data_IF_239113905510
#
_entry.id   IF_239113905510
#
_cell.length_a   1.000
_cell.length_b   1.000
_cell.length_c   1.000
_cell.angle_alpha   90.00
_cell.angle_beta   90.00
_cell.angle_gamma   90.00
#
_symmetry.space_group_name_H-M   'P 1'
#
loop_
_entity.id
_entity.type
_entity.pdbx_description
1 polymer ?
#
# COMPACT_ATOMS: atom_id res chain seq x y z
N UNK A 1 -24.96 -22.48 -32.20
CA UNK A 1 -24.64 -22.11 -30.91
C UNK A 1 -22.97 -22.96 -30.47
N UNK A 2 -22.32 -22.88 -30.38
CA UNK A 2 -20.99 -23.80 -30.04
C UNK A 2 -20.03 -23.17 -29.82
N UNK A 3 -20.22 -22.12 -28.86
CA UNK A 3 -18.87 -21.99 -27.90
C UNK A 3 -17.42 -22.38 -27.75
N UNK A 4 -17.00 -22.68 -29.10
CA UNK A 4 -15.38 -23.51 -29.48
C UNK A 4 -14.55 -22.44 -27.75
N UNK A 5 -14.76 -23.65 -27.13
CA UNK A 5 -13.80 -22.83 -25.33
C UNK A 5 -12.07 -22.82 -25.61
N UNK A 6 -12.25 -22.07 -26.28
CA UNK A 6 -10.28 -21.76 -27.23
C UNK A 6 -9.75 -21.46 -25.54
N UNK A 7 -9.10 -21.68 -24.79
CA UNK A 7 -8.53 -21.44 -23.95
C UNK A 7 -7.29 -20.35 -24.38
N UNK A 8 -7.47 -18.96 -23.81
CA UNK A 8 -6.41 -17.90 -24.01
C UNK A 8 -4.96 -18.56 -24.06
N UNK A 9 -4.29 -18.18 -25.22
CA UNK A 9 -2.82 -18.68 -25.41
C UNK A 9 -1.31 -18.38 -24.37
N UNK A 10 -2.34 -17.57 -23.34
CA UNK A 10 -1.32 -17.13 -21.96
C UNK A 10 -1.63 -18.26 -20.59
N UNK A 11 -2.90 -18.86 -20.96
CA UNK A 11 -3.63 -19.55 -19.60
C UNK A 11 -2.46 -20.08 -18.75
N UNK A 12 -2.66 -20.37 -17.29
CA UNK A 12 -1.90 -21.26 -16.91
C UNK A 12 -2.42 -22.98 -17.03
N UNK A 13 -3.42 -22.39 -17.20
CA UNK A 13 -4.38 -24.16 -17.77
C UNK A 13 -3.63 -24.75 -18.82
N UNK A 14 -3.45 -23.73 -20.00
CA UNK A 14 -3.32 -24.07 -21.33
C UNK A 14 -1.72 -24.63 -21.44
N UNK A 15 -0.45 -23.86 -20.13
CA UNK A 15 0.46 -24.31 -20.10
C UNK A 15 0.93 -25.83 -19.23
N UNK A 16 0.27 -26.06 -18.53
CA UNK A 16 -0.33 -27.31 -17.97
C UNK A 16 -0.77 -28.33 -18.98
N UNK A 17 -1.55 -28.15 -19.75
CA UNK A 17 -1.99 -29.41 -21.21
C UNK A 17 -0.47 -29.31 -21.94
N UNK A 18 -0.11 -28.46 -21.83
CA UNK A 18 1.49 -28.88 -22.85
C UNK A 18 2.12 -29.54 -21.96
N UNK A 19 2.58 -29.26 -20.83
CA UNK A 19 3.67 -30.04 -19.98
C UNK A 19 3.08 -31.48 -20.03
N UNK A 20 1.46 -31.58 -19.47
CA UNK A 20 1.30 -33.05 -19.70
C UNK A 20 1.44 -33.78 -21.10
N UNK A 21 1.09 -33.14 -21.89
CA UNK A 21 1.09 -33.52 -23.35
C UNK A 21 2.44 -33.87 -23.69
N UNK A 22 3.47 -33.21 -23.38
CA UNK A 22 5.07 -33.41 -23.65
C UNK A 22 5.03 -34.76 -22.48
N UNK A 23 4.65 -34.73 -21.65
CA UNK A 23 4.72 -36.19 -20.05
C UNK A 23 4.46 -37.55 -21.17
N UNK A 24 3.36 -37.29 -21.32
CA UNK A 24 2.40 -38.09 -22.18
C UNK A 24 3.02 -39.07 -23.24
N UNK A 25 3.44 -37.52 -24.21
CA UNK A 25 4.44 -38.38 -25.45
C UNK A 25 5.42 -39.16 -24.89
N UNK A 26 6.54 -38.48 -24.19
CA UNK A 26 7.53 -39.15 -24.04
C UNK A 26 7.38 -40.75 -22.99
N UNK A 27 6.53 -40.69 -22.29
CA UNK A 27 5.85 -41.96 -21.73
C UNK A 27 5.33 -42.85 -22.56
N UNK A 28 4.23 -42.69 -23.71
CA UNK A 28 4.40 -43.07 -24.78
C UNK A 28 5.06 -43.67 -25.41
N UNK A 29 6.18 -43.05 -25.57
CA UNK A 29 7.68 -43.54 -26.29
C UNK A 29 8.25 -44.77 -25.65
N UNK A 30 8.69 -44.49 -24.32
CA UNK A 30 9.55 -44.98 -23.41
C UNK A 30 8.07 -46.39 -23.53
N UNK A 31 7.12 -46.59 -23.59
CA UNK A 31 6.75 -47.80 -23.49
C UNK A 31 6.27 -48.11 -24.85
N UNK A 32 6.58 -47.79 -25.76
CA UNK A 32 6.42 -48.41 -27.01
C UNK A 32 7.71 -49.11 -26.91
N UNK A 33 9.04 -48.43 -26.92
CA UNK A 33 10.26 -49.03 -26.42
C UNK A 33 10.25 -50.17 -25.77
N UNK A 34 9.74 -49.93 -24.55
CA UNK A 34 9.36 -51.43 -23.28
C UNK A 34 8.66 -52.52 -24.52
N UNK A 35 7.45 -52.16 -25.48
CA UNK A 35 7.05 -53.43 -26.12
C UNK A 35 7.67 -54.04 -26.67
N UNK A 36 8.70 -53.49 -27.61
CA UNK A 36 9.44 -54.02 -28.18
C UNK A 36 10.63 -54.67 -27.55
N UNK A 37 10.89 -54.82 -26.05
CA UNK A 37 11.46 -55.37 -25.42
C UNK A 37 11.19 -56.58 -24.77
N UNK A 38 9.46 -56.31 -24.26
CA UNK A 38 9.03 -57.30 -23.90
C UNK A 38 8.55 -58.34 -24.33
N UNK A 39 8.13 -58.21 -26.19
CA UNK A 39 8.54 -58.80 -27.32
C UNK A 39 9.19 -60.09 -27.94
N UNK A 40 10.50 -59.29 -27.58
CA UNK A 40 11.59 -59.83 -27.79
C UNK A 40 12.01 -61.25 -26.58
N UNK A 41 11.75 -60.85 -25.51
CA UNK A 41 11.85 -61.98 -24.56
C UNK A 41 11.00 -63.33 -24.25
N UNK A 42 9.12 -62.50 -24.90
CA UNK A 42 8.46 -63.56 -24.88
C UNK A 42 7.77 -64.15 -25.65
N UNK A 43 8.67 -63.99 -27.09
CA UNK A 43 8.45 -64.66 -28.21
C UNK A 43 7.76 -64.28 -29.12
N UNK A 44 7.04 -62.61 -28.77
CA UNK A 44 6.26 -62.30 -29.88
C UNK A 44 6.76 -60.85 -30.61
N UNK A 45 8.10 -61.05 -30.97
CA UNK A 45 8.60 -59.96 -31.31
C UNK A 45 7.81 -59.04 -32.77
N UNK A 46 6.73 -59.18 -33.24
CA UNK A 46 6.40 -58.68 -34.46
C UNK A 46 5.11 -58.08 -33.86
N UNK A 47 4.93 -58.66 -32.89
CA UNK A 47 3.44 -57.72 -32.32
C UNK A 47 3.83 -56.85 -31.52
N UNK A 48 5.12 -57.00 -30.78
CA UNK A 48 5.58 -55.68 -29.69
C UNK A 48 6.22 -54.52 -30.49
N UNK A 49 7.22 -55.07 -31.50
CA UNK A 49 7.39 -53.92 -32.30
C UNK A 49 6.55 -52.67 -33.19
N UNK A 50 6.04 -53.66 -33.82
CA UNK A 50 4.54 -52.89 -34.54
C UNK A 50 3.68 -52.49 -33.99
N UNK A 51 3.17 -53.25 -32.81
CA UNK A 51 2.37 -52.79 -32.14
C UNK A 51 2.99 -51.03 -31.13
N UNK A 52 4.31 -51.52 -30.73
CA UNK A 52 4.64 -50.57 -29.94
C UNK A 52 4.83 -49.18 -30.83
N UNK A 53 5.46 -49.42 -32.14
CA UNK A 53 5.81 -48.04 -32.94
C UNK A 53 4.42 -47.60 -33.75
N UNK A 54 3.49 -48.35 -33.59
CA UNK A 54 2.01 -47.91 -34.14
C UNK A 54 1.13 -46.61 -33.24
N UNK A 55 1.54 -47.26 -31.68
CA UNK A 55 1.00 -46.50 -30.81
C UNK A 55 1.57 -45.40 -30.71
N UNK A 56 2.91 -45.87 -30.41
CA UNK A 56 3.91 -44.28 -30.40
C UNK A 56 4.12 -43.39 -31.12
N UNK A 57 3.85 -43.79 -32.86
CA UNK A 57 3.61 -43.09 -33.75
C UNK A 57 2.31 -41.77 -33.66
N UNK A 58 1.05 -42.91 -33.01
CA UNK A 58 -0.30 -42.16 -32.78
C UNK A 58 0.07 -40.63 -32.09
N UNK A 59 0.83 -41.45 -30.90
CA UNK A 59 0.66 -40.63 -30.28
C UNK A 59 1.38 -39.00 -30.49
N UNK A 60 2.83 -39.70 -31.08
CA UNK A 60 3.86 -38.28 -31.93
C UNK A 60 2.62 -37.84 -32.75
N UNK A 61 1.60 -38.07 -33.03
CA UNK A 61 0.95 -37.52 -34.21
C UNK A 61 -0.11 -36.78 -33.47
N UNK A 62 -1.11 -37.14 -32.56
CA UNK A 62 -1.43 -36.36 -31.58
C UNK A 62 -0.64 -35.13 -31.03
N UNK A 63 -0.07 -35.55 -30.44
CA UNK A 63 1.07 -33.96 -29.89
C UNK A 63 1.56 -33.24 -30.58
N UNK A 64 1.82 -33.59 -31.74
CA UNK A 64 2.14 -32.75 -32.82
C UNK A 64 1.19 -31.70 -33.30
N UNK A 65 -0.01 -32.16 -33.51
CA UNK A 65 -1.39 -31.82 -34.38
C UNK A 65 -2.58 -31.17 -33.33
N UNK A 66 -2.89 -31.66 -32.27
CA UNK A 66 -3.27 -31.28 -31.27
C UNK A 66 -3.25 -30.64 -29.75
N UNK A 67 -1.79 -30.27 -29.42
CA UNK A 67 -1.46 -30.50 -27.96
C UNK A 67 -1.93 -29.19 -27.38
N UNK A 68 -2.29 -29.67 -26.60
CA UNK A 68 -2.79 -28.42 -24.92
C UNK A 68 -4.40 -28.07 -25.47
N UNK A 69 -5.03 -29.09 -25.91
CA UNK A 69 -6.61 -29.13 -25.99
C UNK A 69 -7.41 -30.28 -25.19
N UNK A 70 -8.32 -30.61 -25.28
CA UNK A 70 -9.04 -31.71 -24.61
C UNK A 70 -8.56 -32.70 -25.04
N UNK A 71 -9.06 -32.88 -26.80
CA UNK A 71 -8.55 -34.23 -27.63
C UNK A 71 -7.57 -34.25 -27.10
N UNK A 72 -6.55 -33.83 -27.24
CA UNK A 72 -4.85 -34.58 -27.35
C UNK A 72 -4.45 -35.08 -25.61
N UNK A 73 -5.53 -34.43 -25.05
CA UNK A 73 -4.90 -35.06 -23.37
C UNK A 73 -6.09 -36.61 -23.12
N UNK A 74 -7.35 -36.28 -24.05
CA UNK A 74 -7.69 -37.70 -24.10
C UNK A 74 -7.50 -39.04 -24.86
N UNK A 75 -7.02 -38.73 -26.08
CA UNK A 75 -6.63 -39.11 -27.02
C UNK A 75 -4.98 -39.78 -26.53
N UNK A 76 -4.07 -39.06 -26.12
CA UNK A 76 -2.64 -39.24 -25.23
C UNK A 76 -2.98 -40.41 -24.34
N UNK A 77 -4.00 -40.25 -23.36
CA UNK A 77 -4.33 -40.94 -22.28
C UNK A 77 -5.00 -42.56 -22.89
N UNK A 78 -5.51 -42.51 -23.81
CA UNK A 78 -6.24 -43.97 -24.57
C UNK A 78 -5.12 -44.56 -25.06
N UNK A 79 -3.98 -43.84 -25.55
CA UNK A 79 -2.74 -44.44 -26.34
C UNK A 79 -2.16 -45.10 -25.62
N UNK A 80 -1.70 -44.13 -24.35
CA UNK A 80 -0.66 -44.98 -23.03
C UNK A 80 -1.54 -46.01 -22.56
N UNK A 81 -2.59 -45.78 -21.95
CA UNK A 81 -3.57 -47.59 -21.93
C UNK A 81 -2.96 -48.39 -23.05
N UNK A 82 -3.43 -48.02 -24.01
CA UNK A 82 -3.38 -49.11 -25.22
C UNK A 82 -1.83 -49.64 -25.23
N UNK A 83 -1.19 -48.86 -24.95
CA UNK A 83 0.32 -49.20 -24.76
C UNK A 83 0.57 -50.25 -23.40
N UNK A 84 -0.04 -49.78 -22.07
CA UNK A 84 0.37 -50.80 -20.96
C UNK A 84 -0.57 -52.11 -21.28
N UNK A 85 -1.77 -51.56 -21.83
CA UNK A 85 -2.55 -53.30 -22.32
C UNK A 85 -2.02 -54.27 -22.89
N UNK A 86 -0.90 -53.92 -24.35
CA UNK A 86 -0.17 -54.09 -25.02
C UNK A 86 0.80 -54.60 -24.03
N UNK A 87 1.63 -54.11 -23.38
CA UNK A 87 2.45 -54.75 -22.30
C UNK A 87 1.93 -55.95 -21.64
N UNK A 88 0.74 -55.79 -20.86
CA UNK A 88 -0.21 -57.08 -20.60
C UNK A 88 -0.05 -58.02 -21.33
N UNK A 89 -0.75 -57.98 -22.91
CA UNK A 89 -0.45 -58.46 -23.68
C UNK A 89 0.43 -59.60 -23.96
N UNK A 90 1.69 -58.52 -24.37
CA UNK A 90 3.05 -59.33 -24.78
C UNK A 90 3.48 -59.92 -23.70
N UNK A 91 3.44 -59.95 -22.23
CA UNK A 91 3.70 -60.90 -21.22
C UNK A 91 2.42 -62.10 -20.83
N UNK A 92 2.08 -62.02 -21.43
CA UNK A 92 0.64 -63.29 -20.97
C UNK A 92 0.04 -63.07 -19.76
N UNK A 93 -0.40 -62.14 -19.93
CA UNK A 93 -0.76 -61.47 -18.76
C UNK A 93 0.23 -61.59 -17.25
N UNK A 94 1.00 -61.35 -17.26
CA UNK A 94 1.76 -61.68 -15.93
C UNK A 94 1.73 -60.17 -15.41
N UNK A 95 1.63 -60.43 -13.69
CA UNK A 95 0.94 -59.31 -13.14
C UNK A 95 1.86 -58.22 -12.82
N UNK A 96 2.99 -58.33 -13.23
CA UNK A 96 3.99 -57.53 -13.13
C UNK A 96 4.10 -56.22 -13.88
N UNK A 97 3.26 -56.59 -15.13
CA UNK A 97 3.19 -55.31 -16.66
C UNK A 97 2.02 -55.06 -15.80
N UNK A 98 1.15 -55.15 -14.63
CA UNK A 98 0.10 -54.49 -14.25
C UNK A 98 0.37 -53.16 -13.84
N UNK A 99 1.22 -53.01 -13.69
CA UNK A 99 2.63 -52.16 -12.57
C UNK A 99 2.21 -50.32 -13.70
N UNK A 100 1.86 -50.85 -14.74
CA UNK A 100 2.17 -49.85 -15.78
C UNK A 100 0.41 -48.99 -15.94
N UNK A 101 -0.35 -49.71 -14.90
CA UNK A 101 -1.76 -49.22 -14.71
C UNK A 101 -1.86 -48.07 -13.54
N UNK A 102 -0.62 -48.06 -12.70
CA UNK A 102 -0.57 -47.39 -11.49
C UNK A 102 0.30 -46.05 -11.99
N UNK A 103 1.36 -46.51 -12.84
CA UNK A 103 2.40 -45.91 -13.70
C UNK A 103 1.38 -44.58 -14.20
N UNK A 104 0.52 -45.23 -14.70
CA UNK A 104 -0.04 -44.02 -16.23
C UNK A 104 -1.24 -43.43 -15.32
N UNK A 105 -1.76 -43.96 -14.47
CA UNK A 105 -2.77 -43.11 -13.55
C UNK A 105 -1.89 -42.00 -12.51
N UNK A 106 -0.84 -42.22 -11.93
CA UNK A 106 0.15 -41.47 -11.18
C UNK A 106 0.41 -40.03 -12.43
N UNK A 107 0.52 -40.79 -13.55
CA UNK A 107 1.17 -39.43 -14.80
C UNK A 107 0.14 -38.76 -15.11
N UNK A 108 -1.02 -39.20 -15.17
CA UNK A 108 -1.87 -38.44 -15.59
C UNK A 108 -2.43 -36.69 -14.34
N UNK A 109 -1.70 -37.08 -13.28
CA UNK A 109 -2.06 -36.40 -12.43
C UNK A 109 -1.25 -34.80 -12.90
N UNK A 110 -0.86 -35.14 -13.34
CA UNK A 110 0.28 -33.72 -14.44
C UNK A 110 -0.90 -32.63 -15.01
N UNK A 111 -1.86 -33.28 -15.29
CA UNK A 111 -2.78 -32.20 -16.40
C UNK A 111 -3.81 -31.45 -14.95
N UNK A 112 -3.35 -32.26 -13.99
CA UNK A 112 -4.15 -31.14 -12.81
C UNK A 112 -6.08 -31.62 -13.51
N UNK A 113 -6.73 -32.24 -14.39
CA UNK A 113 -7.97 -32.73 -14.68
C UNK A 113 -8.10 -33.98 -14.27
N UNK A 114 -9.37 -33.96 -14.37
CA UNK A 114 -10.18 -35.30 -13.62
C UNK A 114 -10.14 -36.39 -14.75
N UNK A 115 -10.68 -35.55 -15.89
CA UNK A 115 -11.25 -36.40 -16.72
C UNK A 115 -10.04 -37.33 -17.62
N UNK A 116 -9.13 -37.27 -17.79
CA UNK A 116 -8.26 -38.27 -18.22
C UNK A 116 -7.81 -39.66 -17.04
N UNK A 117 -7.96 -38.61 -15.70
CA UNK A 117 -7.40 -40.15 -14.86
C UNK A 117 -9.09 -40.60 -14.79
N UNK A 118 -10.61 -40.38 -14.74
CA UNK A 118 -11.60 -41.42 -14.41
C UNK A 118 -11.76 -41.67 -15.82
N UNK A 119 -11.21 -41.68 -17.32
CA UNK A 119 -10.89 -42.36 -18.62
C UNK A 119 -9.99 -43.08 -18.84
N UNK A 120 -8.78 -43.40 -18.42
CA UNK A 120 -8.05 -44.32 -18.05
C UNK A 120 -8.86 -45.25 -17.26
N UNK A 121 -9.18 -44.98 -16.23
CA UNK A 121 -9.89 -46.15 -15.30
C UNK A 121 -10.62 -46.97 -15.91
N UNK A 122 -11.35 -46.64 -16.48
CA UNK A 122 -12.93 -46.86 -17.33
C UNK A 122 -12.05 -47.67 -18.16
N UNK A 123 -11.35 -47.08 -19.18
CA UNK A 123 -10.56 -48.25 -20.41
C UNK A 123 -9.81 -49.15 -19.35
N UNK A 124 -9.11 -49.48 -18.48
CA UNK A 124 -8.78 -50.37 -17.72
C UNK A 124 -9.78 -51.25 -17.32
N UNK A 125 -11.04 -50.72 -16.67
CA UNK A 125 -11.82 -52.05 -16.54
C UNK A 125 -12.56 -52.32 -17.16
N UNK A 126 -13.05 -51.85 -18.56
CA UNK A 126 -13.21 -52.30 -20.07
C UNK A 126 -12.20 -53.45 -20.44
N UNK A 127 -10.65 -53.13 -20.32
CA UNK A 127 -9.50 -54.36 -20.60
C UNK A 127 -9.90 -55.24 -19.80
N UNK A 128 -9.48 -55.21 -18.66
CA UNK A 128 -9.68 -56.47 -17.79
C UNK A 128 -10.79 -57.20 -17.95
N UNK A 129 -11.82 -56.45 -17.79
CA UNK A 129 -13.16 -57.60 -18.19
C UNK A 129 -13.65 -58.14 -19.52
N UNK A 130 -12.81 -57.43 -20.33
CA UNK A 130 -12.83 -57.88 -21.87
C UNK A 130 -12.12 -59.05 -21.99
N UNK A 131 -10.99 -59.13 -21.84
CA UNK A 131 -9.70 -59.53 -21.83
C UNK A 131 -10.23 -60.92 -21.43
N UNK A 132 -10.32 -60.79 -19.64
CA UNK A 132 -10.88 -61.85 -19.31
C UNK A 132 -11.92 -63.00 -19.70
N UNK A 133 -12.79 -62.35 -20.51
CA UNK A 133 -13.76 -62.53 -20.41
C UNK A 133 -13.28 -63.24 -22.09
N UNK A 134 -12.52 -62.81 -22.79
CA UNK A 134 -12.04 -63.53 -24.39
C UNK A 134 -11.35 -64.65 -24.08
N UNK A 135 -10.22 -64.45 -23.18
CA UNK A 135 -9.04 -65.33 -22.50
C UNK A 135 -10.23 -66.42 -22.19
N UNK A 136 -11.21 -66.46 -21.57
CA UNK A 136 -11.87 -67.00 -21.34
C UNK A 136 -12.75 -67.85 -22.16
N UNK A 137 -12.98 -67.72 -23.37
CA UNK A 137 -13.17 -67.96 -24.90
C UNK A 137 -11.96 -68.91 -25.06
N UNK A 138 -10.81 -68.42 -25.25
CA UNK A 138 -10.19 -69.50 -25.95
C UNK A 138 -9.63 -68.53 -27.00
N UNK A 139 -9.80 -66.75 -27.64
CA UNK A 139 -9.19 -65.97 -28.60
C UNK A 139 -8.24 -65.43 -28.44
N UNK A 140 -7.37 -66.06 -27.82
CA UNK A 140 -5.67 -65.60 -27.54
C UNK A 140 -5.90 -64.48 -27.33
N UNK A 141 -6.65 -63.52 -26.26
CA UNK A 141 -6.43 -62.55 -25.06
C UNK A 141 -5.68 -62.68 -23.45
N UNK A 142 -5.09 -62.12 -23.40
CA UNK A 142 -4.74 -62.21 -22.37
C UNK A 142 -4.99 -60.87 -20.94
N UNK A 143 -5.58 -61.44 -19.97
CA UNK A 143 -5.64 -60.17 -18.77
C UNK A 143 -4.90 -60.77 -17.42
N UNK A 144 -4.99 -61.97 -17.10
CA UNK A 144 -4.07 -62.19 -15.93
C UNK A 144 -3.76 -63.80 -16.66
N UNK A 145 -2.49 -64.47 -15.78
CA UNK A 145 -1.64 -65.42 -16.22
C UNK A 145 -3.13 -66.59 -16.57
N UNK A 146 -4.16 -66.48 -15.79
CA UNK A 146 -5.17 -67.21 -16.13
C UNK A 146 -6.88 -66.52 -16.07
N UNK A 147 -8.07 -66.62 -16.37
CA UNK A 147 -9.17 -65.85 -16.55
C UNK A 147 -9.49 -66.23 -15.24
N UNK A 148 -10.03 -65.42 -14.39
CA UNK A 148 -10.25 -65.25 -13.18
C UNK A 148 -10.95 -64.06 -12.85
N UNK A 149 -12.34 -63.62 -13.15
CA UNK A 149 -13.47 -63.13 -13.06
C UNK A 149 -13.46 -62.59 -11.53
N UNK A 150 -13.47 -63.48 -10.43
CA UNK A 150 -13.28 -62.84 -9.13
C UNK A 150 -11.98 -62.09 -8.93
N UNK A 151 -10.89 -62.09 -9.12
CA UNK A 151 -9.90 -61.62 -9.34
C UNK A 151 -9.80 -60.49 -10.01
N UNK A 152 -10.29 -59.96 -11.13
CA UNK A 152 -10.74 -58.62 -12.19
C UNK A 152 -11.58 -58.17 -11.18
N UNK A 153 -12.82 -58.75 -10.81
CA UNK A 153 -13.62 -57.69 -9.62
C UNK A 153 -12.88 -57.16 -8.57
N UNK A 154 -12.22 -58.25 -7.87
CA UNK A 154 -11.27 -57.44 -6.69
C UNK A 154 -10.35 -56.15 -7.29
N UNK A 155 -9.11 -56.79 -8.29
CA UNK A 155 -8.88 -55.13 -8.99
C UNK A 155 -9.46 -53.89 -9.06
N UNK A 156 -10.75 -54.07 -9.91
CA UNK A 156 -11.61 -53.16 -9.84
C UNK A 156 -12.05 -52.59 -8.65
N UNK A 157 -12.01 -52.92 -7.63
CA UNK A 157 -12.34 -52.41 -6.62
C UNK A 157 -10.59 -51.68 -5.66
N UNK A 158 -10.02 -51.77 -6.01
CA UNK A 158 -8.30 -51.23 -5.54
C UNK A 158 -8.52 -50.05 -6.49
N UNK A 159 -8.62 -50.47 -7.99
CA UNK A 159 -8.80 -48.86 -8.93
C UNK A 159 -9.71 -48.04 -8.93
N UNK A 160 -10.97 -48.64 -8.39
CA UNK A 160 -12.10 -47.49 -7.82
C UNK A 160 -11.68 -46.87 -6.49
N UNK A 161 -10.84 -47.53 -5.88
CA UNK A 161 -10.54 -46.91 -4.73
C UNK A 161 -9.09 -45.92 -4.77
N UNK A 162 -8.56 -45.99 -5.78
CA UNK A 162 -7.47 -45.70 -5.86
C UNK A 162 -7.95 -44.15 -6.95
N UNK A 163 -8.61 -44.42 -8.03
CA UNK A 163 -9.39 -43.41 -8.44
C UNK A 163 -9.81 -42.34 -7.72
N UNK A 164 -10.87 -42.87 -6.74
CA UNK A 164 -11.29 -41.88 -5.37
C UNK A 164 -10.61 -40.81 -5.18
N UNK A 165 -9.19 -41.39 -4.60
CA UNK A 165 -8.00 -40.96 -3.54
C UNK A 165 -7.30 -40.04 -4.74
N UNK A 166 -7.03 -40.07 -6.20
CA UNK A 166 -6.62 -39.79 -7.44
C UNK A 166 -6.94 -38.73 -7.52
N UNK A 167 -8.18 -38.51 -7.14
CA UNK A 167 -9.36 -37.64 -7.63
C UNK A 167 -9.11 -36.47 -6.67
N UNK A 168 -9.64 -37.09 -5.34
CA UNK A 168 -9.38 -35.94 -4.21
C UNK A 168 -8.01 -34.77 -4.00
N UNK A 169 -6.75 -35.93 -4.18
CA UNK A 169 -5.49 -35.14 -4.53
C UNK A 169 -5.78 -34.07 -5.46
N UNK A 170 -5.92 -34.49 -6.64
CA UNK A 170 -6.18 -34.55 -8.18
C UNK A 170 -6.54 -32.25 -8.02
N UNK A 171 -8.14 -32.46 -7.34
CA UNK A 171 -8.83 -31.59 -6.78
C UNK A 171 -8.17 -30.67 -6.41
N UNK A 172 -7.62 -30.91 -4.95
CA UNK A 172 -6.54 -30.46 -4.01
C UNK A 172 -5.18 -29.62 -4.90
N UNK A 173 -4.34 -30.31 -5.35
CA UNK A 173 -3.10 -29.81 -5.95
C UNK A 173 -3.88 -28.52 -7.05
N UNK A 174 -5.23 -29.13 -8.02
CA UNK A 174 -6.03 -27.60 -8.78
C UNK A 174 -6.33 -26.76 -8.07
N UNK A 175 -6.93 -26.94 -6.73
CA UNK A 175 -7.39 -25.57 -5.79
C UNK A 175 -5.86 -24.81 -5.61
N UNK A 176 -4.83 -25.47 -4.70
CA UNK A 176 -3.65 -24.88 -4.60
C UNK A 176 -2.81 -24.16 -5.79
N UNK A 177 -2.55 -24.77 -6.92
CA UNK A 177 -1.61 -24.39 -8.01
C UNK A 177 -3.07 -23.13 -8.61
N UNK A 178 -4.03 -23.20 -8.18
CA UNK A 178 -5.02 -21.79 -8.71
C UNK A 178 -4.73 -21.09 -7.60
N UNK A 179 -4.90 -21.29 -6.50
CA UNK A 179 -4.30 -20.03 -5.49
C UNK A 179 -3.19 -19.22 -5.39
N UNK A 180 -1.97 -20.38 -5.74
CA UNK A 180 -0.78 -19.94 -6.34
C UNK A 180 -0.65 -18.89 -7.05
N UNK A 181 -1.18 -19.09 -8.61
CA UNK A 181 -1.46 -18.24 -9.63
C UNK A 181 -2.06 -16.87 -9.36
N UNK A 182 -3.48 -16.91 -8.63
CA UNK A 182 -3.87 -16.08 -8.28
C UNK A 182 -3.06 -14.67 -7.31
N UNK A 183 -2.41 -15.91 -6.25
CA UNK A 183 -1.41 -14.78 -5.65
C UNK A 183 -0.15 -14.61 -6.36
N UNK A 184 0.45 -14.63 -7.37
CA UNK A 184 1.23 -14.24 -8.49
C UNK A 184 1.32 -13.64 -8.94
N UNK A 185 -0.22 -13.59 -9.33
CA UNK A 185 -0.92 -11.97 -10.51
C UNK A 185 -1.15 -11.05 -9.40
N UNK A 186 -1.61 -10.96 -8.54
CA UNK A 186 -1.78 -10.04 -7.22
C UNK A 186 0.05 -9.29 -7.11
N UNK A 187 0.99 -10.29 -6.90
CA UNK A 187 2.26 -9.65 -6.33
C UNK A 187 3.12 -9.06 -7.41
N UNK A 188 2.66 -9.58 -9.09
CA UNK A 188 3.20 -9.14 -10.09
C UNK A 188 1.92 -7.81 -10.51
N UNK A 189 1.26 -7.33 -10.10
CA UNK A 189 0.43 -6.46 -10.08
C UNK A 189 0.75 -4.94 -9.11
N UNK A 190 1.00 -6.07 -8.00
CA UNK A 190 1.38 -4.75 -6.74
C UNK A 190 3.34 -3.96 -7.13
N UNK A 191 4.12 -4.83 -7.39
CA UNK A 191 5.21 -5.32 -7.07
C UNK A 191 5.70 -4.48 -9.18
N UNK A 192 5.47 -3.01 -9.15
CA UNK A 192 6.00 -2.65 -10.41
C UNK A 192 7.33 -1.98 -10.19
N UNK A 193 7.83 -1.51 -11.61
CA UNK A 193 9.18 -1.10 -11.77
C UNK A 193 9.72 0.08 -11.09
N UNK A 194 8.73 1.03 -11.48
CA UNK A 194 8.68 2.31 -10.68
C UNK A 194 8.04 2.49 -9.87
N UNK A 195 7.48 1.56 -8.79
CA UNK A 195 6.74 1.50 -7.05
C UNK A 195 5.84 0.71 -6.99
N UNK A 196 4.93 0.85 -5.86
CA UNK A 196 4.09 -0.07 -5.57
C UNK A 196 2.86 0.54 -5.72
N UNK A 197 2.00 -0.39 -6.38
CA UNK A 197 0.95 0.07 -6.89
C UNK A 197 -0.12 -1.07 -6.07
N UNK A 198 -0.96 -0.15 -5.47
CA UNK A 198 -1.56 -1.04 -4.19
C UNK A 198 -3.45 -0.72 -4.51
N UNK A 199 -3.50 -0.31 -5.65
CA UNK A 199 -5.13 -0.65 -6.34
C UNK A 199 -5.28 -2.51 -7.54
N UNK A 200 -5.61 -3.10 -6.58
CA UNK A 200 -5.69 -4.41 -7.21
C UNK A 200 -7.75 -4.64 -7.48
N UNK A 201 -8.04 -3.80 -8.01
CA UNK A 201 -9.79 -3.94 -7.93
C UNK A 201 -9.95 -4.03 -9.30
N UNK A 202 -9.35 -3.92 -10.28
CA UNK A 202 -9.28 -4.91 -11.67
C UNK A 202 -8.99 -6.53 -11.98
N UNK A 203 -7.86 -6.63 -10.62
CA UNK A 203 -8.27 -8.16 -10.61
C UNK A 203 -9.34 -9.06 -9.98
N UNK A 204 -9.13 -10.18 -10.78
CA UNK A 204 -10.78 -11.08 -10.49
C UNK A 204 -10.21 -11.95 -10.11
N UNK A 205 -10.39 -12.53 -8.21
CA UNK A 205 -9.78 -13.61 -7.22
C UNK A 205 -10.99 -14.28 -6.95
N UNK A 206 -10.76 -15.46 -6.70
CA UNK A 206 -11.54 -16.33 -6.00
C UNK A 206 -11.31 -17.14 -4.97
N UNK A 207 -10.02 -17.70 -4.50
CA UNK A 207 -9.27 -18.14 -3.48
C UNK A 207 -9.66 -17.92 -2.45
N UNK A 208 -10.00 -17.93 -1.71
CA UNK A 208 -10.01 -17.48 -0.36
C UNK A 208 -8.41 -16.43 0.20
N UNK A 209 -7.56 -17.04 0.34
CA UNK A 209 -6.24 -16.26 0.61
C UNK A 209 -6.35 -15.01 -0.53
N UNK A 210 -6.35 -15.22 -1.72
CA UNK A 210 -6.15 -14.34 -2.48
C UNK A 210 -6.64 -12.92 -2.25
N UNK A 211 -8.46 -13.60 -1.96
CA UNK A 211 -9.35 -12.38 -1.71
C UNK A 211 -8.87 -11.38 -0.01
N UNK A 212 -8.60 -12.42 0.35
CA UNK A 212 -7.96 -11.49 2.29
C UNK A 212 -7.08 -11.18 1.67
N UNK A 213 -5.91 -11.20 0.87
CA UNK A 213 -4.88 -10.39 0.42
C UNK A 213 -4.92 -8.80 -0.30
N UNK A 214 -6.46 -9.22 -1.17
CA UNK A 214 -6.91 -8.25 -1.52
C UNK A 214 -7.56 -7.22 -0.82
N UNK A 215 -8.17 -7.66 -0.08
CA UNK A 215 -8.70 -6.59 1.04
C UNK A 215 -7.89 -6.12 2.24
N UNK A 216 -6.83 -6.37 2.02
CA UNK A 216 -5.33 -5.75 2.77
C UNK A 216 -5.36 -4.96 2.36
N UNK A 217 -4.81 -5.16 0.69
CA UNK A 217 -4.14 -4.33 -0.21
C UNK A 217 -5.27 -3.04 -0.09
N UNK A 218 -6.40 -3.72 -0.28
CA UNK A 218 -7.63 -1.95 -0.09
C UNK A 218 -7.42 -1.03 1.18
N UNK A 219 -6.99 -1.98 2.05
CA UNK A 219 -7.22 -0.89 3.42
C UNK A 219 -6.12 -0.32 3.64
N UNK A 220 -4.80 -0.90 2.87
CA UNK A 220 -3.57 -0.57 2.53
C UNK A 220 -3.86 1.37 2.31
N UNK A 221 -4.39 0.52 0.77
CA UNK A 221 -4.22 1.71 -0.43
C UNK A 221 -5.40 3.16 0.53
N UNK A 222 -6.29 2.98 1.23
CA UNK A 222 -7.25 3.97 2.09
C UNK A 222 -5.97 4.30 3.41
N UNK A 223 -5.21 3.68 4.29
CA UNK A 223 -4.56 4.01 4.93
C UNK A 223 -3.29 5.21 4.19
N UNK A 224 -2.67 4.64 3.13
CA UNK A 224 -1.94 5.61 2.72
C UNK A 224 -2.59 6.38 2.08
N UNK A 225 -3.40 6.55 1.76
CA UNK A 225 -4.62 7.81 0.81
C UNK A 225 -4.35 9.05 2.25
N UNK A 226 -5.11 8.27 3.27
CA UNK A 226 -5.34 9.13 4.50
C UNK A 226 -3.89 9.96 5.44
N UNK A 227 -3.17 9.20 4.75
CA UNK A 227 -1.62 9.84 5.10
C UNK A 227 -1.31 10.81 4.38
N UNK A 228 -1.22 10.83 2.73
CA UNK A 228 -1.07 11.95 1.88
C UNK A 228 -1.78 12.88 2.31
N UNK A 229 -3.28 13.09 2.43
CA UNK A 229 -4.05 13.87 2.84
C UNK A 229 -3.81 14.81 3.97
N UNK A 230 -2.95 13.69 5.02
CA UNK A 230 -3.01 14.24 6.08
C UNK A 230 -1.51 15.65 5.94
N UNK A 231 -0.79 14.74 5.40
CA UNK A 231 1.00 15.71 4.97
C UNK A 231 0.09 16.90 4.37
N UNK A 232 -0.98 16.40 3.20
CA UNK A 232 -1.30 17.80 2.42
C UNK A 232 -1.80 18.89 3.49
N UNK A 233 -2.48 18.50 4.20
CA UNK A 233 -2.74 19.27 5.30
C UNK A 233 -1.90 20.14 6.27
N UNK A 234 -0.91 19.39 6.84
CA UNK A 234 0.43 19.85 7.53
C UNK A 234 1.30 20.93 6.37
N UNK A 235 1.39 20.79 5.50
CA UNK A 235 2.13 21.69 4.75
C UNK A 235 1.25 22.86 4.40
N UNK A 236 0.29 22.45 3.84
CA UNK A 236 -0.95 23.97 3.97
C UNK A 236 -0.67 24.58 5.44
N UNK A 237 -1.32 23.88 6.59
CA UNK A 237 -0.81 24.74 7.73
C UNK A 237 0.99 25.45 8.21
N UNK A 238 1.41 24.71 7.81
CA UNK A 238 2.73 25.22 7.84
C UNK A 238 3.39 26.54 7.01
N UNK A 239 2.51 26.96 5.70
CA UNK A 239 2.44 27.82 4.87
C UNK A 239 1.53 28.75 5.38
N UNK A 240 0.69 28.70 6.34
CA UNK A 240 0.26 29.46 7.18
C UNK A 240 0.86 30.43 8.46
N UNK A 241 1.42 29.07 9.07
CA UNK A 241 2.20 29.87 10.02
C UNK A 241 3.44 30.20 9.90
N UNK A 242 4.01 29.99 8.60
CA UNK A 242 5.58 30.79 8.10
C UNK A 242 4.64 32.64 7.88
N UNK A 243 3.39 32.62 7.29
CA UNK A 243 3.23 33.47 6.66
C UNK A 243 2.32 34.44 7.75
N UNK A 244 1.91 33.83 8.75
CA UNK A 244 1.90 34.76 10.14
C UNK A 244 2.67 34.69 11.10
N UNK A 245 4.02 34.28 10.75
CA UNK A 245 5.43 34.62 11.34
C UNK A 245 6.02 35.80 10.56
N UNK A 246 6.08 35.95 9.58
CA UNK A 246 5.97 37.08 8.67
C UNK A 246 5.48 38.23 9.23
N UNK A 247 4.04 38.27 9.05
CA UNK A 247 3.41 39.49 9.40
C UNK A 247 3.47 39.53 11.06
N UNK A 248 3.51 38.91 12.07
CA UNK A 248 4.18 39.03 13.51
C UNK A 248 5.56 39.85 13.54
N UNK A 249 6.41 39.31 12.77
CA UNK A 249 7.74 40.21 12.99
C UNK A 249 7.85 41.47 12.08
N UNK A 250 6.89 41.51 11.20
CA UNK A 250 6.78 42.95 10.79
C UNK A 250 5.90 43.71 11.32
N UNK A 251 4.70 43.67 12.44
CA UNK A 251 4.13 43.88 13.64
C UNK A 251 5.11 44.05 14.71
N UNK A 252 6.00 43.24 14.81
CA UNK A 252 6.94 43.42 16.31
C UNK A 252 8.05 44.49 15.89
N UNK A 253 8.78 44.52 14.56
CA UNK A 253 9.60 45.84 14.17
C UNK A 253 8.66 47.16 13.86
N UNK A 254 7.27 47.55 13.45
CA UNK A 254 6.80 48.50 13.45
C UNK A 254 6.59 48.96 14.90
N UNK A 255 6.44 48.11 16.01
CA UNK A 255 6.22 48.33 17.43
C UNK A 255 7.55 49.00 17.41
N UNK A 256 8.29 48.42 17.74
CA UNK A 256 9.80 48.90 18.32
C UNK A 256 10.26 50.45 17.50
N UNK A 257 9.60 50.46 15.97
CA UNK A 257 9.97 51.99 15.63
C UNK A 257 9.38 52.55 16.40
N UNK A 258 7.75 52.74 16.52
CA UNK A 258 6.97 53.15 17.44
C UNK A 258 7.53 53.95 18.52
N UNK A 259 8.10 52.41 19.05
CA UNK A 259 8.48 52.42 20.96
C UNK A 259 10.14 53.77 20.70
N UNK A 260 10.45 53.52 19.30
CA UNK A 260 11.56 54.57 19.79
C UNK A 260 11.20 55.73 19.50
N UNK A 261 10.39 56.27 18.30
CA UNK A 261 10.19 57.36 18.65
C UNK A 261 9.11 58.11 19.62
N UNK A 262 8.49 57.07 20.30
CA UNK A 262 8.60 57.61 21.63
C UNK A 262 9.30 57.75 22.68
N UNK A 263 10.16 57.04 22.65
CA UNK A 263 11.31 57.35 23.64
C UNK A 263 12.13 58.56 22.91
N UNK A 264 12.22 59.04 21.92
CA UNK A 264 12.91 60.35 21.29
C UNK A 264 11.83 61.66 21.87
N UNK A 265 10.69 61.60 21.47
CA UNK A 265 9.53 62.02 21.74
C UNK A 265 9.62 62.56 23.99
N UNK A 266 9.65 61.82 23.99
CA UNK A 266 9.83 61.48 26.06
C UNK A 266 11.61 62.44 26.07
N UNK A 267 12.41 61.96 25.24
CA UNK A 267 14.18 62.77 25.40
C UNK A 267 13.60 64.55 25.20
N UNK A 268 12.94 64.98 24.07
CA UNK A 268 12.39 66.22 23.72
C UNK A 268 11.93 66.91 24.77
N UNK A 269 10.46 66.17 25.58
CA UNK A 269 9.91 66.95 26.55
C UNK A 269 10.43 66.79 27.95
N UNK A 270 11.71 66.03 28.23
CA UNK A 270 12.36 66.05 29.45
C UNK A 270 13.28 67.24 29.08
N UNK A 271 13.80 67.25 28.18
CA UNK A 271 14.61 68.53 27.37
C UNK A 271 14.07 70.02 27.88
N UNK A 272 12.48 70.20 27.72
CA UNK A 272 11.79 71.16 27.11
C UNK A 272 11.25 71.35 28.61
N UNK A 273 10.72 70.62 29.61
CA UNK A 273 10.75 70.06 31.39
C UNK A 273 11.83 71.01 31.91
N UNK A 274 13.36 70.64 31.78
CA UNK A 274 14.18 71.05 32.21
C UNK A 274 14.39 72.52 31.82
N UNK A 275 14.47 72.83 30.75
CA UNK A 275 14.32 74.83 30.23
C UNK A 275 13.28 75.36 31.03
N UNK A 276 11.77 74.93 30.93
CA UNK A 276 10.37 75.50 31.71
C UNK A 276 11.11 75.82 33.62
N UNK A 277 11.54 74.39 33.86
CA UNK A 277 11.96 74.58 35.25
C UNK A 277 13.37 75.50 35.23
N UNK A 278 14.29 75.34 34.82
CA UNK A 278 15.05 76.59 34.75
C UNK A 278 14.80 78.14 34.29
N UNK A 279 13.75 78.37 33.58
CA UNK A 279 13.08 79.07 33.28
C UNK A 279 11.92 79.87 34.47
N UNK A 280 11.68 79.00 35.17
CA UNK A 280 10.87 79.24 36.81
C UNK A 280 11.62 79.29 37.75
N UNK A 281 13.03 79.04 37.64
CA UNK A 281 13.84 79.19 38.87
C UNK A 281 14.55 80.40 38.61
N UNK A 282 14.67 81.26 37.16
CA UNK A 282 15.18 82.42 36.91
C UNK A 282 14.35 83.72 36.83
N UNK A 283 12.59 83.27 36.83
CA UNK A 283 11.78 84.03 37.21
C UNK A 283 11.59 84.24 38.33
N UNK A 284 11.15 83.56 39.68
CA UNK A 284 11.58 83.69 40.70
C UNK A 284 12.50 84.09 41.68
N UNK A 285 13.44 84.10 40.99
CA UNK A 285 14.89 85.24 41.51
C UNK A 285 14.43 86.31 40.98
N UNK A 286 14.30 86.69 39.87
CA UNK A 286 13.52 87.64 39.74
C UNK A 286 12.45 88.77 40.27
N UNK A 287 11.42 87.83 41.05
CA UNK A 287 10.16 88.34 41.87
C UNK A 287 11.15 88.23 43.28
N UNK A 288 11.88 87.68 43.73
CA UNK A 288 12.60 88.04 44.93
C UNK A 288 13.49 89.64 44.67
N UNK A 289 14.25 89.45 43.79
CA UNK A 289 14.91 90.99 43.44
C UNK A 289 13.91 92.11 43.40
N UNK A 290 13.26 91.62 42.74
CA UNK A 290 11.73 92.83 42.62
C UNK A 290 11.52 93.54 44.06
N UNK A 291 10.66 92.67 44.84
CA UNK A 291 10.36 92.57 46.05
C UNK A 291 11.44 93.23 46.85
N UNK A 292 12.52 92.76 46.65
CA UNK A 292 13.79 93.67 47.54
C UNK A 292 14.08 95.03 47.12
N UNK A 293 13.70 95.66 45.88
CA UNK A 293 13.76 96.78 44.94
C UNK A 293 12.48 97.46 45.37
N UNK A 294 11.42 96.79 45.80
CA UNK A 294 9.83 97.27 46.52
C UNK A 294 10.18 97.39 47.73
N UNK A 295 10.82 96.63 48.68
CA UNK A 295 10.41 96.82 50.11
C UNK A 295 11.45 97.98 49.97
N UNK A 296 12.84 98.51 49.45
CA UNK A 296 13.40 99.56 49.61
C UNK A 296 12.67 100.86 49.36
N UNK A 297 11.86 100.18 48.27
CA UNK A 297 10.99 101.94 47.84
C UNK A 297 10.37 102.36 48.82
N UNK A 298 9.69 101.15 49.45
CA UNK A 298 8.55 101.50 50.87
C UNK A 298 9.26 101.99 51.87
N UNK A 299 10.90 102.16 52.31
CA UNK A 299 11.49 102.50 53.58
C UNK A 299 11.74 103.75 53.30
N UNK A 300 12.26 104.27 51.50
CA UNK A 300 12.43 105.42 50.97
C UNK A 300 10.83 106.54 50.60
N UNK A 301 10.08 105.77 50.73
CA UNK A 301 8.72 106.73 50.76
C UNK A 301 8.06 107.22 51.96
N UNK A 302 8.47 106.39 53.03
CA UNK A 302 8.43 106.13 55.08
C UNK A 302 8.98 107.29 54.87
N UNK A 303 10.55 107.06 55.03
CA UNK A 303 11.13 108.48 55.55
C UNK A 303 10.72 109.55 54.92
N UNK A 304 9.97 109.80 53.36
CA UNK A 304 9.74 111.06 53.13
C UNK A 304 8.15 111.30 53.76
N UNK A 305 7.44 110.49 54.18
CA UNK A 305 6.08 111.04 55.13
C UNK A 305 6.74 111.51 56.17
N UNK A 306 7.61 110.38 56.97
CA UNK A 306 7.91 110.70 58.37
C UNK A 306 8.63 112.69 58.54
N UNK A 307 9.22 113.32 57.18
CA UNK A 307 9.65 114.03 57.01
C UNK A 307 8.30 114.91 56.42
N UNK A 308 7.92 114.71 56.00
CA UNK A 308 6.48 115.42 55.65
C UNK A 308 5.84 115.52 57.14
N UNK A 309 5.31 114.78 58.06
CA UNK A 309 4.99 114.72 59.19
C UNK A 309 5.79 115.73 59.92
N UNK A 310 7.09 115.90 60.02
CA UNK A 310 8.12 116.50 60.86
C UNK A 310 7.80 118.66 60.49
N UNK A 311 7.09 118.38 58.98
CA UNK A 311 7.10 119.80 58.15
C UNK A 311 5.73 120.38 58.87
N UNK A 312 4.62 119.26 59.06
CA UNK A 312 3.63 119.73 59.33
C UNK A 312 3.55 120.39 60.69
N UNK A 313 4.58 119.51 61.61
CA UNK A 313 4.36 120.02 62.94
C UNK A 313 5.18 121.11 63.13
N UNK A 314 6.35 121.39 62.52
CA UNK A 314 7.20 123.17 62.37
C UNK A 314 6.30 123.93 62.13
N UNK A 315 5.59 123.41 60.59
CA UNK A 315 4.46 124.29 60.42
C UNK A 315 3.14 124.79 61.57
N UNK A 316 2.86 123.75 62.16
CA UNK A 316 2.00 124.15 63.54
C UNK A 316 3.15 124.99 64.82
N UNK A 317 3.95 124.77 65.28
CA UNK A 317 4.93 125.44 66.03
C UNK A 317 4.78 127.14 64.95
N UNK A 318 4.90 127.28 64.20
CA UNK A 318 5.24 128.41 63.61
C UNK A 318 3.46 129.16 63.72
N UNK A 319 2.24 128.52 63.51
CA UNK A 319 0.87 129.08 63.68
C UNK A 319 0.48 128.88 65.22
N UNK A 320 1.13 128.58 65.94
CA UNK A 320 1.23 128.74 67.47
C UNK A 320 2.16 130.23 67.84
N UNK A 321 3.23 130.31 66.82
CA UNK A 321 4.31 131.52 67.38
C UNK A 321 3.26 132.80 66.83
N UNK A 322 2.69 132.40 64.88
CA UNK A 322 2.25 133.59 64.81
C UNK A 322 0.61 133.97 66.07
N UNK A 323 0.20 133.29 66.36
CA UNK A 323 -0.81 133.24 67.17
C UNK A 323 -0.65 133.71 68.81
N UNK A 324 0.66 133.72 68.81
CA UNK A 324 1.10 134.63 69.68
C UNK A 324 1.48 135.56 69.95
N UNK A 325 2.59 135.97 68.36
CA UNK A 325 2.16 137.38 68.04
C UNK A 325 1.24 138.00 67.73
N UNK A 326 0.21 137.70 67.19
CA UNK A 326 -0.84 138.01 66.89
C UNK A 326 -1.81 138.66 68.47
N UNK A 327 -1.77 137.54 69.69
CA UNK A 327 -2.22 137.81 70.61
C UNK A 327 -1.52 139.36 71.42
N UNK A 328 0.30 139.23 71.04
CA UNK A 328 0.89 140.08 71.84
C UNK A 328 0.61 141.86 70.95
N UNK A 329 0.21 141.73 69.96
CA UNK A 329 -0.26 142.73 68.89
C UNK A 329 -1.23 142.93 69.19
N UNK A 330 -2.60 142.20 69.88
CA UNK A 330 -3.62 143.17 70.69
C UNK A 330 -3.46 143.73 71.59
N UNK A 331 -2.63 143.00 72.68
CA UNK A 331 -2.56 143.70 73.87
C UNK A 331 -1.30 144.87 73.73
N UNK A 332 -0.87 145.35 72.46
CA UNK A 332 -0.24 147.18 72.51
C UNK A 332 -1.17 147.78 71.73
#
# INVERSE_FOLDING_TARGET
MSSTNSIPMNSPARSRALLGDKVLLVAALISGVAAAVIGYFYYEPMLGMVGGLLLSAMAAGVYFTARGTLFSRLALTTLQVALVALHIQLAHGEVEYHFGVFVTMSLLLVYLDWAPVLLAAALYAVHHVLFDRLQAAGLGFYCLSEPDFARVLLHAGYVVIQTGLEIVLLVGMGRMAKEGGELAAMVASVNQADGIALDVSGLRVSSPLAQSLQSTLQRMQTVVASVQQSTAHIETASEEISRGHQELASRTEAAASNLEQTAASMEEINSTMKSSADSARTASQLAVANAEVAQRGGQVVGQVVATMEEINQSSRKIHDIIGTIDGIAFQT
#
